data_IF_885992120874
#
_entry.id   IF_885992120874
#
_cell.length_a   1.000
_cell.length_b   1.000
_cell.length_c   1.000
_cell.angle_alpha   90.00
_cell.angle_beta   90.00
_cell.angle_gamma   90.00
#
_symmetry.space_group_name_H-M   'P 1'
#
loop_
_entity.id
_entity.type
_entity.pdbx_description
1 polymer ?
#
# COMPACT_ATOMS: atom_id res chain seq x y z
N UNK A 1 21.85 21.32 30.07
CA UNK A 1 22.12 21.37 28.42
C UNK A 1 23.46 20.27 28.94
N UNK A 2 22.75 18.78 28.57
CA UNK A 2 23.75 17.41 28.40
C UNK A 2 23.14 16.89 27.32
N UNK A 3 24.05 17.36 26.43
CA UNK A 3 24.35 16.30 25.14
C UNK A 3 25.58 15.34 25.15
N UNK A 4 24.67 14.40 26.02
CA UNK A 4 25.93 13.17 26.19
C UNK A 4 24.98 11.87 26.34
N UNK A 5 23.99 11.32 25.25
CA UNK A 5 23.56 10.30 24.67
C UNK A 5 25.14 10.07 23.47
N UNK A 6 25.83 8.99 24.28
CA UNK A 6 26.64 9.05 23.17
C UNK A 6 26.75 8.44 22.19
N UNK A 7 27.03 8.45 20.58
CA UNK A 7 26.59 8.94 19.74
C UNK A 7 27.31 7.48 18.95
N UNK A 8 27.28 6.25 19.78
CA UNK A 8 27.59 5.38 18.57
C UNK A 8 27.87 4.83 17.56
N UNK A 9 29.02 5.04 17.14
CA UNK A 9 29.41 4.95 15.56
C UNK A 9 29.06 3.04 15.52
N UNK A 10 27.97 2.84 14.62
CA UNK A 10 27.72 1.61 14.54
C UNK A 10 29.29 1.20 13.86
N UNK A 11 30.04 0.11 13.98
CA UNK A 11 30.46 -0.95 13.46
C UNK A 11 30.29 -1.11 12.16
N UNK A 12 31.60 -0.71 11.11
CA UNK A 12 31.56 -0.62 9.85
C UNK A 12 30.69 -1.88 8.96
N UNK A 13 29.66 -2.69 9.53
CA UNK A 13 28.88 -3.61 9.14
C UNK A 13 27.86 -3.01 8.65
N UNK A 14 26.77 -3.55 7.66
CA UNK A 14 25.98 -3.08 7.48
C UNK A 14 24.74 -3.23 8.30
N UNK A 15 24.78 -1.99 9.12
CA UNK A 15 23.54 -2.27 10.31
C UNK A 15 22.25 -2.12 9.11
N UNK A 16 21.25 -3.12 9.53
CA UNK A 16 20.20 -3.76 8.88
C UNK A 16 19.15 -2.87 9.67
N UNK A 17 18.41 -1.55 9.18
CA UNK A 17 17.42 -0.62 10.27
C UNK A 17 16.13 -1.72 10.47
N UNK A 18 15.54 -1.93 11.33
CA UNK A 18 14.49 -2.39 11.75
C UNK A 18 13.21 -1.42 11.01
N UNK A 19 11.97 -2.27 10.72
CA UNK A 19 10.94 -1.45 10.21
C UNK A 19 10.12 -2.22 10.36
N UNK A 20 8.31 -1.90 10.41
CA UNK A 20 7.26 -2.43 10.52
C UNK A 20 6.64 -1.83 9.30
N UNK A 21 5.64 -2.72 8.55
CA UNK A 21 4.85 -2.72 7.31
C UNK A 21 3.59 -1.36 7.68
N UNK A 22 3.95 -0.09 7.25
CA UNK A 22 2.44 0.16 7.92
C UNK A 22 1.39 0.51 7.08
N UNK A 23 1.19 0.34 5.70
CA UNK A 23 0.10 -0.09 4.67
C UNK A 23 0.54 -0.73 3.32
N UNK A 24 0.25 -1.44 3.17
CA UNK A 24 0.09 -1.79 1.38
C UNK A 24 -0.94 -1.96 1.05
N UNK A 25 -0.57 -1.40 -0.85
CA UNK A 25 -2.18 -1.33 -1.80
C UNK A 25 -2.24 -3.00 -1.80
N UNK A 26 -1.93 -4.02 -1.98
CA UNK A 26 -2.24 -4.95 -2.76
C UNK A 26 -1.50 -6.04 -1.97
N UNK A 27 -2.06 -7.41 -1.83
CA UNK A 27 -1.19 -8.68 -1.68
C UNK A 27 -1.53 -10.30 -2.03
N UNK A 28 -1.28 -11.00 -2.61
CA UNK A 28 -1.59 -12.26 -2.82
C UNK A 28 -1.50 -12.99 -1.68
N UNK A 29 -2.23 -13.78 -1.13
CA UNK A 29 -2.27 -14.63 -0.37
C UNK A 29 -1.45 -15.65 0.09
N UNK A 30 -0.34 -16.44 -0.75
CA UNK A 30 0.47 -17.01 -0.65
C UNK A 30 2.08 -16.39 -0.55
N UNK A 31 1.75 -14.96 -0.47
CA UNK A 31 3.00 -14.22 -0.57
C UNK A 31 2.87 -12.74 0.05
N UNK A 32 2.25 -13.01 1.23
CA UNK A 32 1.78 -12.10 2.02
C UNK A 32 3.04 -10.78 2.71
N UNK A 33 2.84 -9.51 2.78
CA UNK A 33 3.51 -8.71 3.12
C UNK A 33 4.64 -9.16 4.62
N UNK A 34 4.10 -9.43 5.51
CA UNK A 34 4.50 -10.13 6.41
C UNK A 34 6.10 -11.16 6.10
N UNK A 35 6.14 -11.56 5.09
CA UNK A 35 7.39 -12.57 4.16
C UNK A 35 8.49 -11.44 4.03
N UNK A 36 8.53 -10.05 4.19
CA UNK A 36 9.91 -9.02 3.92
C UNK A 36 9.77 -8.50 4.97
N UNK A 37 9.11 -9.31 6.23
CA UNK A 37 9.89 -9.38 7.72
C UNK A 37 10.89 -10.23 7.81
N UNK A 38 10.97 -10.94 7.37
CA UNK A 38 11.66 -12.54 7.52
C UNK A 38 13.20 -12.25 7.10
N UNK A 39 14.34 -12.09 7.98
CA UNK A 39 15.57 -11.68 7.24
C UNK A 39 16.32 -12.82 6.76
N UNK A 40 16.24 -13.88 6.95
CA UNK A 40 16.79 -15.12 6.25
C UNK A 40 15.91 -15.19 4.72
N UNK A 41 16.76 -14.23 3.87
CA UNK A 41 16.54 -14.37 2.06
C UNK A 41 16.04 -15.60 1.77
N UNK A 42 16.90 -17.09 2.12
CA UNK A 42 16.40 -18.28 1.86
C UNK A 42 15.18 -18.61 2.13
N UNK A 43 14.48 -18.21 3.69
CA UNK A 43 13.61 -18.75 4.12
C UNK A 43 12.43 -18.26 3.63
N UNK A 44 12.20 -16.42 3.14
CA UNK A 44 11.28 -15.85 3.23
C UNK A 44 10.44 -16.64 0.85
N UNK A 45 9.10 -16.29 1.50
CA UNK A 45 8.57 -16.37 -0.24
C UNK A 45 8.73 -15.27 -0.83
N UNK A 46 8.95 -14.04 -0.22
CA UNK A 46 8.78 -13.03 -0.63
C UNK A 46 7.01 -12.24 -0.23
N UNK A 47 7.28 -10.97 -1.01
CA UNK A 47 5.76 -10.26 -1.23
C UNK A 47 5.77 -10.85 -2.79
N UNK A 48 4.05 -10.57 -3.18
CA UNK A 48 3.86 -10.29 -4.36
C UNK A 48 2.39 -9.00 -4.50
N UNK A 49 2.13 -8.27 -5.42
CA UNK A 49 0.48 -7.67 -5.27
C UNK A 49 -0.39 -8.67 -5.68
N UNK A 50 -1.25 -8.65 -5.58
CA UNK A 50 -2.59 -9.57 -5.74
C UNK A 50 -2.75 -9.59 -7.64
N UNK A 51 -3.16 -10.57 -8.21
CA UNK A 51 -3.44 -10.65 -9.42
C UNK A 51 -4.40 -9.80 -9.95
N UNK A 52 -4.34 -9.24 -10.79
CA UNK A 52 -4.76 -8.02 -11.87
C UNK A 52 -5.11 -6.69 -11.11
N UNK A 53 -4.34 -6.51 -9.95
CA UNK A 53 -3.68 -5.28 -9.45
C UNK A 53 -4.00 -3.97 -10.55
N UNK A 54 -4.40 -2.87 -10.13
CA UNK A 54 -4.27 -1.92 -10.68
C UNK A 54 -2.93 -1.34 -10.50
N UNK A 55 -1.92 -0.57 -11.56
CA UNK A 55 -0.74 0.00 -11.07
C UNK A 55 -0.37 1.12 -10.89
N UNK A 56 0.08 2.05 -10.65
CA UNK A 56 1.17 1.46 -9.58
C UNK A 56 0.97 0.66 -8.19
N UNK A 57 1.71 -0.35 -7.72
CA UNK A 57 1.52 -0.68 -6.22
C UNK A 57 3.07 -0.47 -5.44
N UNK A 58 2.30 0.30 -4.31
CA UNK A 58 2.88 0.77 -3.22
C UNK A 58 2.53 0.09 -1.79
N UNK A 59 4.10 0.23 -1.14
CA UNK A 59 4.44 -0.55 0.79
C UNK A 59 5.03 1.13 1.14
N UNK A 60 4.33 1.05 2.48
CA UNK A 60 4.59 2.10 3.10
C UNK A 60 5.53 1.37 4.45
N UNK A 61 7.00 1.89 4.72
CA UNK A 61 7.40 1.57 5.58
C UNK A 61 7.64 2.45 6.90
N UNK A 62 7.49 1.96 8.02
CA UNK A 62 7.70 2.76 9.21
C UNK A 62 8.70 2.44 10.35
N UNK A 63 9.57 3.14 10.28
CA UNK A 63 10.71 3.14 11.25
C UNK A 63 10.63 3.46 12.80
N UNK A 64 10.85 2.92 13.86
CA UNK A 64 10.54 3.25 15.47
C UNK A 64 11.15 4.15 15.27
N UNK A 65 11.64 5.54 15.23
CA UNK A 65 12.39 6.77 15.03
C UNK A 65 13.36 7.24 13.93
N UNK A 66 13.14 8.44 13.65
CA UNK A 66 14.17 8.87 12.78
C UNK A 66 15.24 8.20 12.75
N UNK A 67 15.07 7.74 11.27
CA UNK A 67 16.62 7.35 10.82
C UNK A 67 17.00 8.13 9.80
N UNK A 68 18.63 7.56 9.48
CA UNK A 68 19.34 8.53 8.20
C UNK A 68 19.34 7.15 7.14
N UNK A 69 18.94 6.72 5.86
CA UNK A 69 18.49 5.82 5.42
C UNK A 69 19.31 6.05 4.49
N UNK A 70 20.76 5.24 4.33
CA UNK A 70 21.87 5.29 3.37
C UNK A 70 21.99 3.95 1.73
N UNK A 71 21.53 3.12 2.04
CA UNK A 71 21.28 2.46 1.80
C UNK A 71 20.00 1.01 1.27
N UNK A 72 19.33 1.01 0.33
CA UNK A 72 17.82 0.53 0.27
C UNK A 72 18.43 -0.83 -1.03
N UNK A 73 18.36 -2.15 -0.86
CA UNK A 73 18.24 -3.07 -1.46
C UNK A 73 16.81 -3.89 -2.07
N UNK A 74 16.90 -3.92 -3.53
CA UNK A 74 15.30 -4.33 -3.36
C UNK A 74 16.06 -6.17 -4.30
N UNK A 75 15.42 -6.79 -3.90
CA UNK A 75 15.76 -8.15 -4.53
C UNK A 75 14.27 -8.92 -5.36
N UNK A 76 14.31 -9.03 -6.35
CA UNK A 76 13.12 -9.51 -7.57
C UNK A 76 13.27 -10.46 -7.77
N UNK A 77 12.23 -11.49 -7.97
CA UNK A 77 12.19 -12.52 -8.84
C UNK A 77 12.28 -12.28 -10.69
N UNK A 78 13.08 -13.03 -11.41
CA UNK A 78 13.57 -12.22 -12.37
C UNK A 78 12.16 -12.14 -13.51
N UNK A 79 11.26 -13.25 -13.14
CA UNK A 79 9.79 -12.61 -14.06
C UNK A 79 8.96 -11.53 -13.62
N UNK A 80 9.00 -10.65 -12.49
CA UNK A 80 8.36 -9.94 -11.79
C UNK A 80 8.97 -8.50 -11.50
N UNK A 81 10.03 -8.24 -12.42
CA UNK A 81 11.09 -6.87 -12.13
C UNK A 81 9.99 -5.44 -12.64
N UNK A 82 9.70 -4.95 -11.35
CA UNK A 82 9.18 -3.61 -11.80
C UNK A 82 9.86 -2.59 -12.33
N UNK A 83 9.61 -2.39 -13.90
CA UNK A 83 9.67 -1.21 -14.71
C UNK A 83 9.76 0.08 -14.36
N UNK A 84 9.69 0.81 -13.07
CA UNK A 84 9.67 1.71 -12.36
C UNK A 84 9.93 1.35 -10.96
N UNK A 85 10.92 1.76 -10.04
CA UNK A 85 10.46 1.83 -8.69
C UNK A 85 10.51 3.38 -8.14
N UNK A 86 9.74 4.10 -7.14
CA UNK A 86 9.76 5.68 -6.77
C UNK A 86 10.12 5.29 -5.32
N UNK A 87 10.57 6.23 -5.11
CA UNK A 87 11.57 6.32 -2.98
C UNK A 87 10.22 7.81 -2.95
N UNK A 88 9.91 7.42 -1.86
CA UNK A 88 9.06 8.67 -1.64
C UNK A 88 9.60 8.66 0.48
N UNK A 89 9.40 9.60 1.10
CA UNK A 89 10.00 9.59 2.22
C UNK A 89 8.77 11.06 2.87
N UNK A 90 8.20 9.88 4.29
CA UNK A 90 7.26 11.01 4.83
C UNK A 90 7.89 11.20 6.32
N UNK A 91 7.55 12.98 7.02
CA UNK A 91 8.19 12.72 8.69
C UNK A 91 6.69 12.52 9.17
N UNK A 92 6.77 11.82 10.28
CA UNK A 92 5.72 11.53 11.18
C UNK A 92 5.14 12.44 12.04
N UNK A 93 5.36 13.83 11.78
CA UNK A 93 5.06 14.79 12.51
C UNK A 93 4.23 15.56 11.20
N UNK A 94 4.52 15.41 9.98
CA UNK A 94 3.20 15.18 9.06
C UNK A 94 2.31 14.57 8.75
N UNK A 95 1.26 14.68 10.09
CA UNK A 95 0.13 14.29 9.65
C UNK A 95 -0.72 15.19 8.67
N UNK A 96 -0.35 15.17 7.65
CA UNK A 96 -1.68 15.71 6.17
C UNK A 96 -2.51 14.94 5.81
N UNK A 97 -3.68 15.34 6.29
CA UNK A 97 -4.87 15.63 5.78
C UNK A 97 -5.53 14.80 4.40
N UNK A 98 -4.72 13.99 4.59
CA UNK A 98 -5.57 13.03 3.06
C UNK A 98 -7.09 13.35 3.60
N UNK A 99 -7.60 13.94 2.53
CA UNK A 99 -8.93 14.23 2.88
C UNK A 99 -9.95 13.08 2.23
N UNK A 100 -10.14 12.53 2.73
CA UNK A 100 -11.67 11.85 2.89
C UNK A 100 -12.26 12.01 1.62
N UNK A 101 -12.65 10.66 1.10
CA UNK A 101 -13.95 10.74 0.10
C UNK A 101 -13.93 10.36 -1.11
N UNK A 102 -13.47 9.37 -2.12
CA UNK A 102 -14.18 9.20 -3.07
C UNK A 102 -15.95 8.52 -2.91
N UNK A 103 -16.33 8.94 -2.80
CA UNK A 103 -18.32 8.47 -3.11
C UNK A 103 -17.88 9.06 -4.35
N UNK A 104 -18.06 7.92 -5.37
CA UNK A 104 -18.77 7.63 -6.70
C UNK A 104 -20.21 7.51 -6.47
N UNK A 105 -20.85 8.39 -6.33
CA UNK A 105 -22.20 8.14 -6.39
C UNK A 105 -22.70 8.13 -7.95
N UNK A 106 -23.19 6.70 -7.93
CA UNK A 106 -23.75 6.23 -9.61
C UNK A 106 -25.24 6.95 -9.61
N UNK A 107 -25.38 7.93 -9.89
CA UNK A 107 -26.36 8.66 -10.20
C UNK A 107 -26.54 8.13 -11.45
N UNK A 108 -27.47 7.30 -11.75
CA UNK A 108 -28.05 6.35 -12.67
C UNK A 108 -29.74 7.18 -12.37
N UNK A 109 -29.70 8.20 -12.70
CA UNK A 109 -31.38 8.52 -13.16
C UNK A 109 -31.86 8.03 -14.03
N UNK A 110 -32.61 6.87 -14.13
CA UNK A 110 -33.96 6.75 -15.15
C UNK A 110 -34.99 7.31 -14.72
N UNK A 111 -35.42 8.14 -15.45
CA UNK A 111 -37.09 8.66 -15.40
C UNK A 111 -37.99 7.28 -14.86
N UNK A 112 -38.44 7.24 -14.16
CA UNK A 112 -40.04 6.71 -13.70
C UNK A 112 -41.19 7.82 -14.37
N UNK A 113 -41.60 6.83 -15.66
CA UNK A 113 -43.04 7.28 -15.92
C UNK A 113 -43.90 5.96 -15.82
N UNK A 114 -44.43 5.72 -15.13
CA UNK A 114 -46.00 4.73 -14.82
C UNK A 114 -46.80 5.62 -15.88
N UNK A 115 -47.57 4.58 -16.96
CA UNK A 115 -48.62 5.26 -17.67
C UNK A 115 -49.90 4.04 -17.31
N UNK A 116 -50.98 4.02 -16.50
CA UNK A 116 -52.28 3.16 -16.94
C UNK A 116 -52.80 3.17 -18.02
N UNK A 117 -53.27 2.32 -18.44
CA UNK A 117 -54.47 2.40 -19.71
C UNK A 117 -55.11 1.53 -19.01
N UNK A 118 -55.73 2.22 -18.12
CA UNK A 118 -57.50 1.39 -18.15
C UNK A 118 -58.15 1.54 -19.47
N UNK A 119 -58.39 0.45 -19.84
CA UNK A 119 -59.68 0.76 -21.14
C UNK A 119 -60.33 -1.08 -21.09
N UNK A 120 -61.89 -0.79 -20.15
CA UNK A 120 -63.02 -2.51 -19.95
C UNK A 120 -63.26 -2.40 -21.53
N UNK A 121 -64.57 -3.43 -21.74
CA UNK A 121 -65.73 -3.64 -22.55
C UNK A 121 -65.21 -4.52 -23.66
N UNK A 122 -65.44 -5.46 -23.75
CA UNK A 122 -66.08 -6.13 -24.66
C UNK A 122 -67.13 -7.06 -24.70
N UNK A 123 -68.73 -6.53 -24.89
CA UNK A 123 -69.56 -7.25 -25.19
C UNK A 123 -69.53 -7.89 -26.56
N UNK A 124 -69.93 -9.19 -27.06
CA UNK A 124 -70.74 -9.41 -27.78
C UNK A 124 -70.76 -11.18 -27.61
#
# INVERSE_FOLDING_TARGET
FIMSDEYVKPDSGNFKLSYRVYKVSSQDMNYPVTELLISDINQTRGWQSQRFCEYPQEIILEFPCKVSLKHIQILCHTSKIPSKVKLYTMDGADELDYDSEQEVQQDVSLPVSSSKVDDGQAKA
#
